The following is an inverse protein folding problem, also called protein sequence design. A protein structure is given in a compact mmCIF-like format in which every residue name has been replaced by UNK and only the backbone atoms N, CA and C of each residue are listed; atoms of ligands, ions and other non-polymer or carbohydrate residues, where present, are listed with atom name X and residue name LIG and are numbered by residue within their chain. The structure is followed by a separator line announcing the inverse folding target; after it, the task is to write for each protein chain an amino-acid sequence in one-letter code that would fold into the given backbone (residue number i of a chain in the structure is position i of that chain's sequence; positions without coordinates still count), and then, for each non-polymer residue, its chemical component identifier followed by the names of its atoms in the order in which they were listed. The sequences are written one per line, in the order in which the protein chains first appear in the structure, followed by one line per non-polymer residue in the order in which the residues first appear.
data_IF_718439494978
#
_entry.id   IF_718439494978
#
_cell.length_a   1.000
_cell.length_b   1.000
_cell.length_c   1.000
_cell.angle_alpha   90.00
_cell.angle_beta   90.00
_cell.angle_gamma   90.00
#
_symmetry.space_group_name_H-M   'P 1'
#
loop_
_entity.id
_entity.type
_entity.pdbx_description
1 polymer ?
#
# COMPACT_ATOMS: atom_id res chain seq x y z
N UNK A 1 -24.97 18.85 18.80
CA UNK A 1 -24.74 18.27 18.17
C UNK A 1 -24.14 18.78 17.80
N UNK A 2 -24.47 18.66 18.11
CA UNK A 2 -23.24 18.82 17.57
C UNK A 2 -22.71 18.49 17.12
N UNK A 3 -23.32 18.84 16.76
CA UNK A 3 -22.10 17.58 16.37
C UNK A 3 -21.18 18.06 16.26
N UNK A 4 -20.87 17.79 16.57
CA UNK A 4 -19.50 18.00 16.07
C UNK A 4 -19.09 18.36 15.09
N UNK A 5 -18.66 19.27 14.46
CA UNK A 5 -18.80 19.75 13.31
C UNK A 5 -17.59 18.79 12.60
N UNK A 6 -17.55 18.15 11.69
CA UNK A 6 -17.06 17.02 10.86
C UNK A 6 -16.23 18.08 10.42
N UNK A 7 -15.11 18.34 10.42
CA UNK A 7 -14.34 19.03 9.35
C UNK A 7 -14.23 18.65 8.57
N UNK A 8 -14.12 19.24 7.09
CA UNK A 8 -14.56 19.22 5.87
C UNK A 8 -13.12 18.25 5.80
N UNK A 9 -13.87 17.53 4.86
CA UNK A 9 -12.34 16.26 4.45
C UNK A 9 -12.82 15.04 5.40
N UNK A 10 -13.38 15.21 6.19
CA UNK A 10 -13.44 14.43 7.23
C UNK A 10 -14.79 13.66 7.25
N UNK A 11 -14.64 12.63 6.49
CA UNK A 11 -16.06 12.17 6.35
C UNK A 11 -16.44 11.20 7.42
N UNK A 12 -17.49 11.83 7.74
CA UNK A 12 -18.25 10.88 8.62
C UNK A 12 -18.62 9.75 8.19
N UNK A 13 -18.15 9.01 6.90
CA UNK A 13 -18.26 7.83 7.16
C UNK A 13 -17.03 7.10 7.01
N UNK A 14 -15.83 8.05 6.92
CA UNK A 14 -15.01 7.75 7.57
C UNK A 14 -14.25 7.19 6.47
N UNK A 15 -14.78 8.01 5.14
CA UNK A 15 -14.04 7.48 3.66
C UNK A 15 -13.21 8.62 3.30
N UNK A 16 -11.87 8.04 2.85
CA UNK A 16 -10.65 9.15 2.61
C UNK A 16 -10.78 9.62 1.46
N UNK A 17 -10.56 10.51 1.40
CA UNK A 17 -10.40 11.20 -0.19
C UNK A 17 -9.11 10.54 -1.10
N UNK A 18 -9.20 10.99 -2.39
CA UNK A 18 -8.71 9.92 -3.24
C UNK A 18 -7.01 10.66 -2.67
N UNK A 19 -6.47 11.51 -2.10
CA UNK A 19 -4.88 11.36 -2.17
C UNK A 19 -4.95 10.98 -0.47
N UNK A 20 -5.83 10.83 0.13
CA UNK A 20 -5.54 10.49 1.40
C UNK A 20 -5.21 8.98 1.68
N UNK A 21 -6.07 8.59 0.42
CA UNK A 21 -6.07 6.75 -0.11
C UNK A 21 -4.89 6.35 -0.46
N UNK A 22 -4.50 7.50 -1.62
CA UNK A 22 -3.23 7.31 -1.70
C UNK A 22 -2.27 7.07 -0.40
N UNK A 23 -1.82 7.75 0.03
CA UNK A 23 -0.70 7.88 0.95
C UNK A 23 -1.14 6.57 1.62
N UNK A 24 -2.20 6.34 2.32
CA UNK A 24 -2.50 4.76 2.83
C UNK A 24 -1.83 4.09 2.46
N UNK A 25 -2.37 3.99 0.86
CA UNK A 25 -1.75 2.62 0.49
C UNK A 25 0.07 2.77 -0.33
N UNK A 26 0.03 3.38 0.14
CA UNK A 26 2.05 3.44 0.13
C UNK A 26 2.45 3.21 1.00
N UNK A 27 1.81 3.79 2.17
CA UNK A 27 2.01 3.39 3.51
C UNK A 27 2.52 1.98 3.76
N UNK A 28 1.10 1.47 3.43
CA UNK A 28 0.80 -0.35 3.42
C UNK A 28 1.79 -1.06 2.67
N UNK A 29 1.67 -0.49 1.53
CA UNK A 29 2.83 -0.91 0.28
C UNK A 29 4.39 -0.89 1.08
N UNK A 30 4.73 0.26 1.84
CA UNK A 30 5.86 -0.02 2.17
C UNK A 30 6.12 -0.89 3.87
N UNK A 31 5.22 -0.74 4.25
CA UNK A 31 5.00 -1.84 5.22
C UNK A 31 5.34 -3.06 4.85
N UNK A 32 4.71 -3.56 3.78
CA UNK A 32 4.68 -5.10 3.50
C UNK A 32 5.84 -5.35 3.00
N UNK A 33 6.74 -4.37 2.18
CA UNK A 33 7.93 -4.60 1.83
C UNK A 33 9.09 -4.38 2.55
N UNK A 34 8.96 -3.72 3.60
CA UNK A 34 9.72 -4.15 4.88
C UNK A 34 9.63 -5.36 5.25
N UNK A 35 8.64 -5.84 5.73
CA UNK A 35 8.48 -7.56 5.93
C UNK A 35 8.70 -8.33 5.13
N UNK A 36 8.86 -7.70 3.97
CA UNK A 36 9.14 -8.98 2.81
C UNK A 36 10.68 -8.51 2.90
N UNK A 37 11.71 -7.59 2.90
CA UNK A 37 12.88 -7.65 3.23
C UNK A 37 13.83 -8.33 4.30
N UNK A 38 12.72 -8.04 5.68
CA UNK A 38 13.09 -9.13 7.12
C UNK A 38 12.87 -10.33 6.37
N UNK A 39 12.18 -10.67 5.60
CA UNK A 39 11.79 -12.14 5.50
C UNK A 39 12.68 -13.10 4.62
N UNK A 40 12.81 -12.32 3.78
CA UNK A 40 13.54 -12.87 1.97
C UNK A 40 15.31 -12.75 3.18
N UNK A 41 15.65 -11.43 3.43
CA UNK A 41 16.92 -11.34 3.53
C UNK A 41 17.91 -10.32 2.26
N UNK A 42 16.08 -10.07 1.44
CA UNK A 42 16.95 -9.29 0.20
C UNK A 42 16.79 -8.33 0.50
N UNK A 43 17.35 -7.14 -0.12
CA UNK A 43 17.81 -5.66 0.10
C UNK A 43 16.46 -4.94 -0.36
N UNK A 44 16.48 -3.91 -0.07
CA UNK A 44 14.87 -3.04 -0.72
C UNK A 44 14.52 -3.17 -1.77
N UNK A 45 15.64 -2.61 -2.95
CA UNK A 45 15.66 -2.59 -4.35
C UNK A 45 15.22 -4.06 -5.18
N UNK A 46 15.17 -5.20 -4.64
CA UNK A 46 15.10 -6.23 -4.93
C UNK A 46 13.79 -6.53 -4.82
N UNK A 47 13.03 -6.43 -3.25
CA UNK A 47 11.91 -6.75 -2.78
C UNK A 47 10.86 -5.80 -3.58
N UNK A 48 11.13 -4.29 -3.88
CA UNK A 48 10.02 -3.38 -4.53
C UNK A 48 10.48 -4.11 -5.98
N UNK A 49 11.34 -4.00 -6.63
CA UNK A 49 11.23 -4.89 -8.19
C UNK A 49 10.58 -5.50 -8.88
N UNK A 50 10.04 -6.88 -7.31
CA UNK A 50 9.62 -7.92 -6.89
C UNK A 50 8.29 -7.85 -7.12
N UNK A 51 7.66 -7.05 -5.99
CA UNK A 51 6.64 -6.04 -5.97
C UNK A 51 6.04 -4.98 -6.84
N UNK A 52 6.48 -4.71 -7.67
CA UNK A 52 6.61 -4.08 -8.95
C UNK A 52 6.18 -5.11 -10.42
N UNK A 53 6.69 -6.15 -10.24
CA UNK A 53 6.62 -7.19 -11.22
C UNK A 53 5.47 -7.96 -11.15
N UNK A 54 5.06 -8.31 -9.85
CA UNK A 54 3.59 -9.33 -9.56
C UNK A 54 2.54 -7.99 -9.97
N UNK A 55 2.71 -6.96 -9.99
CA UNK A 55 1.15 -6.03 -9.85
C UNK A 55 1.57 -5.26 -11.18
N UNK A 56 2.32 -5.55 -11.82
CA UNK A 56 2.51 -4.97 -13.36
C UNK A 56 2.59 -3.44 -13.28
N UNK A 57 2.99 -3.13 -12.22
CA UNK A 57 3.74 -1.91 -11.72
C UNK A 57 5.11 -1.51 -12.42
N UNK A 58 5.60 -0.15 -12.95
CA UNK A 58 6.42 0.43 -13.55
C UNK A 58 7.09 0.79 -12.88
N UNK A 59 6.19 2.34 -11.91
CA UNK A 59 6.61 3.67 -11.16
C UNK A 59 5.97 3.04 -10.31
N UNK A 60 5.90 3.24 -8.42
CA UNK A 60 5.26 3.44 -7.91
C UNK A 60 4.95 5.32 -7.82
N UNK A 61 5.89 6.12 -7.90
CA UNK A 61 5.93 7.41 -8.07
C UNK A 61 4.93 7.91 -8.84
N UNK A 62 4.21 7.25 -9.89
CA UNK A 62 3.00 7.72 -11.00
C UNK A 62 2.10 6.45 -10.97
N UNK A 63 1.86 5.64 -10.17
CA UNK A 63 1.13 4.59 -9.75
C UNK A 63 -0.04 4.97 -9.39
N UNK A 64 -1.44 4.92 -10.27
CA UNK A 64 -2.87 4.99 -9.50
C UNK A 64 -3.21 4.06 -8.11
N UNK A 65 -4.26 4.48 -7.54
CA UNK A 65 -4.63 3.97 -6.23
C UNK A 65 -5.14 2.39 -6.60
N UNK A 66 -5.43 2.61 -7.76
CA UNK A 66 -5.89 0.94 -8.37
C UNK A 66 -4.40 -0.01 -8.38
N UNK A 67 -3.61 0.29 -9.18
CA UNK A 67 -2.44 0.16 -9.14
C UNK A 67 -1.81 -0.60 -8.23
N UNK A 68 -1.85 0.71 -6.70
CA UNK A 68 -1.29 0.28 -5.86
C UNK A 68 -1.86 -0.39 -4.61
N UNK A 69 -3.20 -0.71 -5.04
CA UNK A 69 -4.23 -1.73 -4.25
C UNK A 69 -3.66 -2.76 -4.40
N UNK A 70 -3.78 -3.17 -6.21
CA UNK A 70 -3.70 -4.25 -6.60
C UNK A 70 -1.43 -4.95 -5.86
N UNK A 71 -0.71 -3.84 -5.63
CA UNK A 71 0.58 -4.39 -5.77
C UNK A 71 0.37 -4.57 -3.55
N UNK A 72 -0.46 -4.21 -2.95
CA UNK A 72 -0.23 -4.34 -2.19
C UNK A 72 -0.68 -5.62 -1.75
N UNK A 73 -1.68 -6.16 -2.78
CA UNK A 73 -2.10 -7.65 -2.47
C UNK A 73 -1.29 -8.58 -3.27
N UNK A 74 -0.76 -8.34 -3.84
CA UNK A 74 0.22 -9.90 -4.27
C UNK A 74 1.11 -9.80 -3.49
N UNK A 75 2.03 -8.38 -3.06
CA UNK A 75 2.51 -8.61 -2.39
C UNK A 75 2.30 -9.07 -0.79
N UNK A 76 0.59 -8.97 -0.10
CA UNK A 76 0.79 -9.54 1.18
C UNK A 76 0.65 -10.87 0.99
N UNK A 77 -0.32 -11.08 -0.60
CA UNK A 77 -0.42 -12.61 -0.78
C UNK A 77 0.82 -14.02 -0.95
N UNK A 78 2.19 -12.72 -1.43
CA UNK A 78 3.68 -13.84 -1.14
C UNK A 78 4.33 -13.87 -0.07
N UNK A 79 3.81 -12.30 0.91
CA UNK A 79 4.35 -12.86 2.48
C UNK A 79 3.91 -13.61 3.05
N UNK A 80 2.69 -13.98 3.01
CA UNK A 80 1.79 -15.12 3.34
C UNK A 80 2.10 -16.45 3.05
N UNK A 81 2.88 -16.60 1.79
CA UNK A 81 2.86 -17.70 1.27
C UNK A 81 4.71 -18.42 1.99
N UNK A 82 5.36 -17.01 2.38
CA UNK A 82 6.73 -16.95 2.71
C UNK A 82 6.44 -17.52 4.20
N UNK A 83 5.18 -17.22 5.13
CA UNK A 83 5.32 -17.08 6.34
C UNK A 83 4.65 -18.47 6.55
N UNK A 84 4.63 -19.34 5.77
CA UNK A 84 3.47 -20.39 5.59
C UNK A 84 4.61 -21.68 6.75
#
# INVERSE_FOLDING_TARGET
LPDIPTPAGVVATGELSVAEMKDDLRTRNAHVAKRLVDVTGWNHSKVHAEMNRLAGVTKVASATNEQLSRRLRYSESWLRRLLR
#
